data_IF_859167453813
#
_entry.id   IF_859167453813
#
_cell.length_a   1.000
_cell.length_b   1.000
_cell.length_c   1.000
_cell.angle_alpha   90.00
_cell.angle_beta   90.00
_cell.angle_gamma   90.00
#
_symmetry.space_group_name_H-M   'P 1'
#
loop_
_entity.id
_entity.type
_entity.pdbx_description
1 polymer ?
#
# COMPACT_ATOMS: atom_id res chain seq x y z
N UNK A 1 -14.95 -19.20 2.59
CA UNK A 1 -14.65 -21.14 1.97
C UNK A 1 -16.37 -21.47 1.98
N UNK A 2 -16.92 -20.74 2.66
CA UNK A 2 -19.31 -20.93 2.34
C UNK A 2 -19.36 -20.65 0.96
N UNK A 3 -18.87 -19.87 0.52
CA UNK A 3 -19.22 -18.59 -0.53
C UNK A 3 -18.89 -19.63 -1.47
N UNK A 4 -17.27 -20.10 -1.59
CA UNK A 4 -16.68 -20.77 -2.74
C UNK A 4 -17.64 -22.23 -2.91
N UNK A 5 -17.85 -22.93 -2.20
CA UNK A 5 -18.48 -24.41 -1.76
C UNK A 5 -19.81 -24.23 -1.89
N UNK A 6 -20.71 -23.42 -2.02
CA UNK A 6 -22.31 -23.01 -2.63
C UNK A 6 -22.17 -23.17 -4.37
N UNK A 7 -20.68 -22.23 -5.00
CA UNK A 7 -20.46 -22.05 -6.24
C UNK A 7 -20.19 -23.12 -6.76
N UNK A 8 -19.13 -23.76 -5.84
CA UNK A 8 -18.95 -25.38 -6.91
C UNK A 8 -20.26 -26.14 -6.72
N UNK A 9 -20.63 -26.27 -5.64
CA UNK A 9 -22.48 -27.01 -5.82
C UNK A 9 -23.15 -26.50 -6.99
N UNK A 10 -23.37 -25.44 -7.31
CA UNK A 10 -24.46 -24.66 -8.37
C UNK A 10 -23.60 -24.45 -9.38
N UNK A 11 -22.42 -24.99 -9.40
CA UNK A 11 -22.09 -25.43 -11.17
C UNK A 11 -21.94 -26.97 -11.60
N UNK A 12 -22.18 -27.16 -10.59
CA UNK A 12 -22.41 -29.31 -10.47
C UNK A 12 -23.81 -29.14 -11.00
N UNK A 13 -24.63 -28.56 -9.88
CA UNK A 13 -26.05 -28.72 -10.61
C UNK A 13 -26.66 -28.44 -11.84
N UNK A 14 -25.22 -27.29 -11.93
CA UNK A 14 -26.38 -26.80 -13.77
C UNK A 14 -25.39 -27.75 -14.77
N UNK A 15 -24.44 -28.10 -14.67
CA UNK A 15 -23.69 -29.03 -15.64
C UNK A 15 -24.76 -30.24 -15.57
N UNK A 16 -25.02 -31.00 -14.50
CA UNK A 16 -25.66 -32.16 -14.55
C UNK A 16 -27.35 -31.60 -14.63
N UNK A 17 -27.58 -30.60 -14.69
CA UNK A 17 -29.13 -30.27 -15.72
C UNK A 17 -29.07 -29.99 -16.66
N UNK A 18 -27.93 -29.69 -17.21
CA UNK A 18 -28.14 -29.30 -18.79
C UNK A 18 -27.62 -30.74 -19.34
N UNK A 19 -26.66 -31.74 -18.96
CA UNK A 19 -26.52 -33.24 -18.92
C UNK A 19 -27.62 -34.19 -19.43
N UNK A 20 -28.96 -33.79 -18.27
CA UNK A 20 -29.69 -34.76 -18.00
C UNK A 20 -30.91 -34.11 -19.31
N UNK A 21 -30.50 -32.56 -19.71
CA UNK A 21 -31.80 -32.22 -20.09
C UNK A 21 -31.60 -32.26 -21.97
N UNK A 22 -30.44 -32.45 -22.66
CA UNK A 22 -29.73 -32.96 -23.44
C UNK A 22 -30.20 -34.00 -24.46
N UNK A 23 -30.51 -34.94 -23.05
CA UNK A 23 -30.98 -36.24 -23.68
C UNK A 23 -32.73 -36.30 -23.60
N UNK A 24 -33.22 -35.44 -23.44
CA UNK A 24 -34.65 -35.41 -23.36
C UNK A 24 -35.45 -34.28 -24.30
N UNK A 25 -35.27 -33.50 -24.69
CA UNK A 25 -36.01 -32.28 -26.22
C UNK A 25 -34.94 -31.78 -27.32
N UNK A 26 -35.26 -31.71 -27.90
CA UNK A 26 -34.90 -30.98 -29.02
C UNK A 26 -35.13 -29.81 -29.75
N UNK A 27 -35.51 -28.70 -28.34
CA UNK A 27 -35.12 -27.14 -27.70
C UNK A 27 -33.40 -26.89 -27.63
N UNK A 28 -32.75 -26.30 -28.36
CA UNK A 28 -31.05 -26.15 -28.14
C UNK A 28 -31.06 -25.29 -27.78
N UNK A 29 -31.69 -24.15 -28.16
CA UNK A 29 -31.67 -22.67 -28.02
C UNK A 29 -31.95 -21.86 -26.67
N UNK A 30 -33.32 -22.72 -26.23
CA UNK A 30 -33.42 -21.40 -24.98
C UNK A 30 -32.73 -22.11 -23.58
N UNK A 31 -31.91 -23.35 -23.87
CA UNK A 31 -31.60 -24.03 -22.89
C UNK A 31 -30.07 -23.07 -23.28
N UNK A 32 -29.70 -23.36 -23.57
CA UNK A 32 -28.48 -22.22 -24.30
C UNK A 32 -28.42 -20.80 -23.18
N UNK A 33 -29.61 -20.09 -23.67
CA UNK A 33 -29.89 -18.99 -23.37
C UNK A 33 -29.90 -18.76 -21.65
N UNK A 34 -30.86 -19.90 -21.39
CA UNK A 34 -30.87 -20.26 -19.64
C UNK A 34 -29.41 -20.26 -19.18
N UNK A 35 -28.78 -21.31 -19.64
CA UNK A 35 -27.60 -21.44 -18.84
C UNK A 35 -26.33 -20.40 -18.84
N UNK A 36 -26.78 -19.65 -20.24
CA UNK A 36 -25.75 -17.99 -19.86
C UNK A 36 -26.59 -17.23 -19.09
N UNK A 37 -27.79 -16.95 -19.04
CA UNK A 37 -28.24 -15.80 -18.19
C UNK A 37 -28.13 -16.67 -16.14
N UNK A 38 -28.39 -17.63 -15.97
CA UNK A 38 -27.52 -18.11 -14.68
C UNK A 38 -26.24 -18.27 -14.01
N UNK A 39 -25.28 -18.07 -15.35
CA UNK A 39 -23.91 -18.41 -15.16
C UNK A 39 -23.43 -16.54 -15.00
N UNK A 40 -24.22 -15.43 -15.58
CA UNK A 40 -24.35 -14.55 -15.35
C UNK A 40 -24.59 -14.22 -14.49
N UNK A 41 -25.96 -14.31 -13.70
CA UNK A 41 -26.76 -13.94 -12.56
C UNK A 41 -25.72 -14.86 -11.53
N UNK A 42 -24.59 -15.31 -11.52
CA UNK A 42 -23.71 -16.35 -10.29
C UNK A 42 -22.31 -15.31 -10.34
N UNK A 43 -22.10 -14.66 -11.84
CA UNK A 43 -20.89 -13.85 -11.90
C UNK A 43 -21.34 -12.31 -11.18
N UNK A 44 -22.28 -11.70 -10.81
CA UNK A 44 -22.95 -10.56 -10.57
C UNK A 44 -23.04 -10.93 -8.98
N UNK A 45 -23.76 -12.11 -8.78
CA UNK A 45 -23.54 -12.00 -6.74
C UNK A 45 -22.20 -13.02 -6.53
N UNK A 46 -21.38 -13.44 -6.86
CA UNK A 46 -19.65 -13.28 -6.67
C UNK A 46 -19.03 -12.05 -7.13
N UNK A 47 -18.87 -11.06 -8.09
CA UNK A 47 -18.68 -10.05 -8.26
C UNK A 47 -19.37 -9.03 -7.41
N UNK A 48 -20.10 -8.75 -6.21
CA UNK A 48 -21.09 -7.94 -5.35
C UNK A 48 -20.39 -8.62 -4.46
N UNK A 49 -19.71 -10.20 -4.18
CA UNK A 49 -19.30 -10.08 -2.73
C UNK A 49 -17.93 -10.42 -2.75
N UNK A 50 -17.11 -10.28 -3.96
CA UNK A 50 -15.80 -9.88 -3.84
C UNK A 50 -15.53 -8.42 -4.98
N UNK A 51 -15.32 -7.70 -3.38
CA UNK A 51 -14.55 -7.15 -3.54
C UNK A 51 -13.25 -7.18 -4.09
N UNK A 52 -12.70 -6.74 -4.79
CA UNK A 52 -11.12 -7.11 -4.69
C UNK A 52 -10.76 -5.91 -5.13
N UNK A 53 -10.25 -5.72 -3.44
CA UNK A 53 -9.18 -3.96 -3.39
C UNK A 53 -7.79 -4.80 -3.59
N UNK A 54 -7.40 -3.69 -4.51
CA UNK A 54 -6.25 -4.03 -4.82
C UNK A 54 -5.44 -3.28 -3.99
N UNK A 55 -5.16 -3.40 -2.24
CA UNK A 55 -4.05 -2.71 -2.01
C UNK A 55 -2.95 -2.88 -2.96
N UNK A 56 -2.49 -1.57 -3.34
CA UNK A 56 -1.68 -1.24 -3.71
C UNK A 56 -0.86 -1.14 -2.13
N UNK A 57 0.35 -1.84 -2.20
CA UNK A 57 1.38 -2.05 -1.35
C UNK A 57 2.27 -1.00 -1.73
N UNK A 58 2.90 0.28 -1.33
CA UNK A 58 3.64 0.89 -2.54
C UNK A 58 5.12 0.10 -2.17
N UNK A 59 5.37 -0.40 -3.37
CA UNK A 59 6.35 -1.53 -3.50
C UNK A 59 8.07 0.03 -3.45
N UNK A 60 7.53 1.17 -3.87
CA UNK A 60 8.38 1.98 -3.60
C UNK A 60 9.20 2.58 -2.21
N UNK A 61 10.37 2.59 -1.19
CA UNK A 61 10.18 2.85 -0.40
C UNK A 61 10.08 4.60 -0.26
N UNK A 62 9.56 4.78 1.13
CA UNK A 62 9.38 6.25 1.79
C UNK A 62 10.42 6.67 2.11
N UNK A 63 10.95 7.91 1.94
CA UNK A 63 12.15 8.23 2.38
C UNK A 63 12.00 9.60 3.52
N UNK A 64 12.27 9.48 4.97
CA UNK A 64 12.43 10.20 5.92
C UNK A 64 13.43 10.76 6.09
N UNK A 65 13.49 12.32 5.93
CA UNK A 65 14.61 13.17 6.00
C UNK A 65 14.24 14.22 7.65
N UNK A 66 15.29 13.81 8.60
CA UNK A 66 15.79 14.63 9.36
C UNK A 66 16.61 15.36 9.58
N UNK A 67 15.89 16.60 10.05
CA UNK A 67 17.03 17.88 10.32
C UNK A 67 17.47 17.67 11.62
N UNK A 68 19.37 17.67 11.66
CA UNK A 68 19.65 17.48 12.28
C UNK A 68 20.83 18.66 13.22
N UNK A 69 20.28 20.27 12.50
CA UNK A 69 20.70 20.84 12.96
C UNK A 69 20.39 21.19 14.50
N UNK A 70 21.00 22.24 15.01
CA UNK A 70 21.68 22.56 16.76
C UNK A 70 20.01 23.60 17.07
N UNK A 71 19.65 24.43 15.91
CA UNK A 71 18.12 25.09 15.83
C UNK A 71 16.96 24.15 16.98
N UNK A 72 16.71 23.10 16.00
CA UNK A 72 15.86 21.62 15.96
C UNK A 72 15.97 21.47 17.75
N UNK A 73 16.91 21.04 18.82
CA UNK A 73 17.31 21.64 20.10
C UNK A 73 16.66 22.59 20.32
N UNK A 74 16.89 23.98 20.24
CA UNK A 74 16.67 24.63 21.25
C UNK A 74 14.88 24.91 20.94
N UNK A 75 13.97 24.24 20.44
CA UNK A 75 12.72 24.14 20.96
C UNK A 75 12.02 22.66 21.93
N UNK A 76 13.41 22.30 22.32
CA UNK A 76 12.61 20.90 23.23
C UNK A 76 12.26 20.11 22.01
N UNK A 77 12.02 20.15 21.01
CA UNK A 77 11.24 19.23 19.78
C UNK A 77 11.92 18.03 19.31
N UNK A 78 13.47 17.45 20.23
CA UNK A 78 14.10 15.72 20.20
C UNK A 78 12.96 15.34 20.78
N UNK A 79 12.08 15.20 21.45
CA UNK A 79 11.32 13.78 22.02
C UNK A 79 10.17 13.60 21.03
N UNK A 80 9.71 14.83 20.40
CA UNK A 80 8.71 14.72 19.42
C UNK A 80 9.48 13.56 18.00
N UNK A 81 10.45 14.31 17.44
CA UNK A 81 11.10 13.84 16.44
C UNK A 81 11.31 12.22 17.02
N UNK A 82 11.74 12.00 18.12
CA UNK A 82 12.15 10.56 18.44
C UNK A 82 10.83 9.89 18.11
N UNK A 83 9.78 10.25 19.06
CA UNK A 83 8.89 9.84 19.27
C UNK A 83 7.72 9.59 17.76
N UNK A 84 8.30 10.59 16.56
CA UNK A 84 7.60 10.60 15.04
C UNK A 84 8.37 9.22 14.66
N UNK A 85 10.03 9.30 14.88
CA UNK A 85 10.48 8.24 14.16
C UNK A 85 10.34 6.77 14.50
N UNK A 86 10.21 6.90 16.14
CA UNK A 86 10.18 5.25 16.64
C UNK A 86 8.22 4.99 15.93
N UNK A 87 7.26 6.12 15.86
CA UNK A 87 5.97 5.12 15.29
C UNK A 87 6.47 5.07 13.93
N UNK A 88 6.85 5.69 12.96
CA UNK A 88 7.32 5.39 12.10
C UNK A 88 8.03 4.35 11.63
N UNK A 89 8.80 3.70 12.44
CA UNK A 89 9.54 2.17 12.63
C UNK A 89 8.97 1.25 12.86
N UNK A 90 7.70 1.40 13.73
CA UNK A 90 6.81 0.06 14.01
C UNK A 90 5.88 0.03 12.54
N UNK A 91 5.62 0.53 11.84
CA UNK A 91 5.20 0.55 10.75
C UNK A 91 5.95 -1.00 9.74
N UNK A 92 4.92 -1.30 8.84
CA UNK A 92 5.15 -2.38 8.19
C UNK A 92 5.51 -2.28 6.61
N UNK A 93 5.68 -1.08 5.89
CA UNK A 93 6.18 -0.78 5.00
C UNK A 93 7.33 -0.19 4.52
N UNK A 94 7.63 -0.60 3.99
CA UNK A 94 9.52 -0.29 3.36
C UNK A 94 9.65 1.51 3.55
N UNK A 95 10.53 1.69 4.76
CA UNK A 95 11.37 3.16 4.56
C UNK A 95 12.51 3.27 4.86
N UNK A 96 13.27 4.17 4.51
CA UNK A 96 14.78 4.58 4.82
C UNK A 96 14.41 5.80 5.34
N UNK A 97 15.54 5.93 6.74
CA UNK A 97 15.34 6.96 7.37
C UNK A 97 17.02 7.95 7.12
N UNK A 98 16.98 9.09 6.80
CA UNK A 98 18.24 9.78 6.80
C UNK A 98 18.11 10.91 8.11
N UNK A 99 19.65 11.43 8.30
CA UNK A 99 19.74 12.91 8.98
C UNK A 99 19.91 13.71 7.86
N UNK A 100 20.07 14.88 7.68
CA UNK A 100 20.64 15.94 7.09
C UNK A 100 21.27 17.13 8.08
N UNK A 101 22.23 17.68 7.75
CA UNK A 101 22.67 19.31 7.88
C UNK A 101 23.27 19.90 6.44
N UNK A 102 24.65 19.95 6.82
CA UNK A 102 25.90 20.12 5.40
C UNK A 102 25.73 18.59 4.07
N UNK A 103 25.56 17.71 4.99
CA UNK A 103 25.33 16.48 4.16
C UNK A 103 24.24 15.26 4.96
N UNK A 104 23.85 14.41 4.05
CA UNK A 104 22.68 13.44 4.17
C UNK A 104 23.25 11.98 4.69
N UNK A 105 23.25 11.80 6.04
CA UNK A 105 23.28 10.63 6.75
C UNK A 105 22.98 9.82 6.84
N UNK A 106 22.99 8.33 7.26
CA UNK A 106 21.67 7.39 7.98
C UNK A 106 21.09 7.52 9.56
N UNK A 107 20.29 7.35 9.41
CA UNK A 107 19.41 7.57 10.95
C UNK A 107 20.41 6.69 12.03
N UNK A 108 21.17 7.67 13.01
CA UNK A 108 22.00 7.03 14.00
C UNK A 108 21.36 6.35 14.97
N UNK A 109 21.80 5.69 15.74
CA UNK A 109 21.46 4.36 16.97
C UNK A 109 20.52 5.82 18.24
N UNK A 110 21.55 6.96 18.44
CA UNK A 110 21.62 8.33 18.82
C UNK A 110 21.26 9.52 18.78
N UNK A 111 20.17 9.61 18.53
CA UNK A 111 19.82 10.97 17.32
C UNK A 111 20.59 12.21 18.56
N UNK A 112 21.09 13.15 18.61
CA UNK A 112 21.95 14.31 18.37
C UNK A 112 22.15 15.16 17.69
N UNK A 113 21.59 16.17 17.91
CA UNK A 113 21.93 17.45 16.53
C UNK A 113 22.71 18.01 17.00
N UNK A 114 23.49 18.17 16.33
CA UNK A 114 25.15 19.32 16.12
C UNK A 114 25.25 20.07 15.30
N UNK A 115 24.71 19.91 13.91
CA UNK A 115 24.50 20.39 12.61
C UNK A 115 24.64 21.80 12.79
N UNK A 116 25.58 22.78 12.19
CA UNK A 116 25.38 24.34 12.63
C UNK A 116 24.49 24.87 10.69
N UNK A 117 24.25 24.08 10.13
CA UNK A 117 23.56 24.60 9.10
C UNK A 117 22.70 23.99 8.61
N UNK A 118 21.72 24.12 7.88
CA UNK A 118 20.36 23.15 7.24
C UNK A 118 20.50 23.52 5.55
N UNK A 119 21.10 22.04 5.11
CA UNK A 119 20.63 22.36 3.18
C UNK A 119 19.57 21.56 2.80
N UNK A 120 18.34 21.62 2.81
CA UNK A 120 17.44 21.23 2.12
C UNK A 120 17.33 20.85 1.62
N UNK A 121 17.87 22.26 0.54
CA UNK A 121 18.38 21.80 -1.34
C UNK A 121 19.18 20.60 -1.50
N UNK A 122 20.33 20.58 -0.68
CA UNK A 122 21.03 19.14 -0.89
C UNK A 122 20.15 17.74 -0.51
N UNK A 123 19.58 17.65 0.55
CA UNK A 123 18.58 16.71 1.25
C UNK A 123 17.73 16.34 0.04
N UNK A 124 16.67 17.17 -0.91
CA UNK A 124 15.84 16.90 -1.65
C UNK A 124 16.78 16.25 -2.92
N UNK A 125 18.08 16.82 -3.39
CA UNK A 125 18.89 16.39 -4.20
C UNK A 125 18.74 14.98 -4.20
N UNK A 126 19.33 14.47 -2.92
CA UNK A 126 19.61 13.46 -2.53
C UNK A 126 18.51 12.25 -2.50
N UNK A 127 17.15 12.66 -2.08
CA UNK A 127 16.29 12.01 -2.49
C UNK A 127 15.73 11.82 -3.70
N UNK A 128 15.91 12.60 -4.84
CA UNK A 128 16.00 12.71 -6.01
C UNK A 128 16.10 11.28 -7.36
N UNK A 129 17.93 11.22 -6.52
CA UNK A 129 18.64 9.97 -6.55
C UNK A 129 17.82 8.65 -6.35
N UNK A 130 17.30 8.55 -5.16
CA UNK A 130 16.97 7.51 -4.20
C UNK A 130 15.37 7.10 -4.86
N UNK A 131 14.90 7.97 -6.06
CA UNK A 131 13.66 7.70 -6.27
C UNK A 131 12.35 7.30 -5.41
N UNK A 132 12.42 7.62 -4.35
CA UNK A 132 10.89 7.05 -3.09
C UNK A 132 9.85 7.16 -3.31
N UNK A 133 8.79 6.95 -3.44
CA UNK A 133 7.31 7.12 -3.46
C UNK A 133 7.04 7.96 -2.69
N UNK A 134 7.41 8.79 -1.90
CA UNK A 134 7.33 9.61 -1.24
C UNK A 134 8.15 10.04 -0.30
N UNK A 135 8.49 11.35 0.54
CA UNK A 135 9.70 12.26 1.18
C UNK A 135 8.46 13.00 2.59
N UNK A 136 8.94 12.69 3.04
CA UNK A 136 8.58 13.39 4.50
C UNK A 136 10.33 13.94 4.77
N UNK A 137 9.49 14.99 5.11
CA UNK A 137 10.63 16.15 5.34
C UNK A 137 10.58 16.30 6.98
N UNK A 138 11.13 16.51 7.71
CA UNK A 138 10.83 17.34 9.25
C UNK A 138 12.40 17.98 9.42
N UNK A 139 11.65 19.07 9.68
CA UNK A 139 12.43 20.45 10.32
C UNK A 139 11.79 21.50 11.07
N UNK A 140 12.66 22.18 11.28
CA UNK A 140 12.21 23.75 11.72
C UNK A 140 12.04 24.49 10.61
N UNK A 141 12.13 24.46 9.58
CA UNK A 141 11.74 25.73 8.65
C UNK A 141 13.06 26.57 8.30
N UNK A 142 13.80 26.53 8.77
CA UNK A 142 15.36 27.23 8.35
C UNK A 142 15.89 26.76 7.08
N UNK A 143 16.67 27.67 6.71
CA UNK A 143 17.61 27.33 5.48
C UNK A 143 18.33 28.07 5.66
N UNK A 144 19.78 27.54 5.47
CA UNK A 144 21.06 28.14 5.39
C UNK A 144 22.30 28.05 4.69
#
# INVERSE_FOLDING_TARGET
>A
MITIFVSVILFGLLVYLYLKERKTAGYKTPLVLRLVMLVLLVLILIGSIFKISFKQSPQIPLLVLVDASRSINFQGNLQKIDSIINKINQESWSKKIYTFTDSVKPWPDQFNPVGEKTDIAQALNFSRTRRPGAVILVSDGMHN
#
